data_IF_375062922457
#
_entry.id   IF_375062922457
#
_cell.length_a   1.000
_cell.length_b   1.000
_cell.length_c   1.000
_cell.angle_alpha   90.00
_cell.angle_beta   90.00
_cell.angle_gamma   90.00
#
_symmetry.space_group_name_H-M   'P 1'
#
loop_
_entity.id
_entity.type
_entity.pdbx_description
1 polymer ?
#
# COMPACT_ATOMS: atom_id res chain seq x y z
N UNK A 1 11.64 41.98 -46.22
CA UNK A 1 10.14 40.78 -45.76
C UNK A 1 10.50 39.67 -45.45
N UNK A 2 11.00 40.15 -43.82
CA UNK A 2 11.33 38.91 -42.91
C UNK A 2 10.26 37.84 -42.48
N UNK A 3 9.79 36.88 -42.97
CA UNK A 3 8.93 35.62 -42.29
C UNK A 3 8.64 35.53 -40.96
N UNK A 4 7.55 35.26 -40.49
CA UNK A 4 7.59 35.54 -39.06
C UNK A 4 6.71 33.37 -38.86
N UNK A 5 7.36 33.08 -37.89
CA UNK A 5 7.75 31.56 -37.54
C UNK A 5 6.34 31.13 -37.07
N UNK A 6 5.57 30.00 -37.85
CA UNK A 6 4.60 29.81 -37.06
C UNK A 6 4.74 29.28 -35.60
N UNK A 7 3.43 29.76 -34.70
CA UNK A 7 3.75 29.69 -33.49
C UNK A 7 3.17 28.01 -33.33
N UNK A 8 3.87 27.26 -32.59
CA UNK A 8 2.99 25.66 -32.17
C UNK A 8 2.43 25.52 -31.72
N UNK A 9 1.14 24.44 -32.19
CA UNK A 9 -0.03 24.44 -31.33
C UNK A 9 0.45 24.26 -29.69
N UNK A 10 -0.90 24.75 -29.30
CA UNK A 10 -1.21 24.40 -27.71
C UNK A 10 -1.67 23.33 -27.68
N UNK A 11 -0.23 22.43 -26.70
CA UNK A 11 -0.34 21.22 -26.61
C UNK A 11 -1.33 20.65 -25.74
N UNK A 12 -2.02 19.10 -26.10
CA UNK A 12 -3.37 18.75 -26.22
C UNK A 12 -3.80 19.24 -24.65
N UNK A 13 -5.24 17.91 -24.60
CA UNK A 13 -5.32 18.21 -23.30
C UNK A 13 -4.96 17.73 -21.91
N UNK A 14 -5.11 18.40 -21.20
CA UNK A 14 -4.19 17.51 -19.76
C UNK A 14 -5.14 16.01 -19.79
N UNK A 15 -4.18 15.00 -19.15
CA UNK A 15 -4.69 13.46 -18.95
C UNK A 15 -5.56 13.47 -17.60
N UNK A 16 -6.41 12.52 -16.95
CA UNK A 16 -7.26 12.61 -15.87
C UNK A 16 -5.73 12.28 -14.31
N UNK A 17 -4.89 11.74 -15.39
CA UNK A 17 -3.83 11.76 -13.39
C UNK A 17 -3.19 13.06 -13.69
N UNK A 18 -3.04 13.89 -14.83
CA UNK A 18 -2.26 15.34 -14.58
C UNK A 18 -3.55 15.90 -13.83
N UNK A 19 -4.65 16.03 -13.80
CA UNK A 19 -5.93 16.94 -13.62
C UNK A 19 -5.99 16.14 -12.15
N UNK A 20 -6.13 15.14 -11.69
CA UNK A 20 -5.98 14.47 -10.46
C UNK A 20 -4.48 15.09 -9.67
N UNK A 21 -3.08 14.93 -10.40
CA UNK A 21 -2.49 15.88 -9.72
C UNK A 21 -2.64 17.05 -8.96
N UNK A 22 -3.25 17.73 -10.15
CA UNK A 22 -3.15 19.64 -10.02
C UNK A 22 -4.27 19.76 -9.38
N UNK A 23 -5.33 18.54 -8.45
CA UNK A 23 -6.00 18.85 -7.88
C UNK A 23 -5.76 18.75 -6.57
N UNK A 24 -4.82 17.93 -6.17
CA UNK A 24 -3.71 17.35 -4.92
C UNK A 24 -2.97 18.32 -4.54
N UNK A 25 -2.46 19.40 -5.35
CA UNK A 25 -1.09 20.52 -5.61
C UNK A 25 -1.88 21.47 -4.91
N UNK A 26 -3.35 21.74 -5.59
CA UNK A 26 -4.31 23.14 -5.27
C UNK A 26 -4.48 22.80 -3.78
N UNK A 27 -5.42 21.46 -3.09
CA UNK A 27 -5.82 21.05 -2.40
C UNK A 27 -4.33 20.82 -0.78
N UNK A 28 -3.26 21.12 -1.24
CA UNK A 28 -1.88 21.32 -0.57
C UNK A 28 -1.43 22.44 -0.32
N UNK A 29 -1.99 23.44 -1.40
CA UNK A 29 -1.86 24.88 -0.89
C UNK A 29 -2.53 25.21 -0.15
N UNK A 30 -3.25 25.22 0.86
CA UNK A 30 -4.23 25.61 1.90
C UNK A 30 -3.70 25.19 2.81
N UNK A 31 -2.63 24.77 3.20
CA UNK A 31 -2.23 24.03 4.72
C UNK A 31 -0.81 25.29 4.56
N UNK A 32 -0.32 25.70 3.56
CA UNK A 32 0.76 26.81 3.89
C UNK A 32 0.06 27.96 4.95
N UNK A 33 0.37 28.80 5.63
CA UNK A 33 -0.27 30.23 6.46
C UNK A 33 0.43 31.34 5.67
N UNK A 34 -0.13 31.39 4.19
CA UNK A 34 0.31 32.88 3.80
C UNK A 34 -0.04 33.85 4.66
N UNK A 35 0.58 34.32 6.03
CA UNK A 35 0.22 35.65 6.50
C UNK A 35 0.12 36.62 5.83
N UNK A 36 -0.98 37.28 5.44
CA UNK A 36 -0.85 38.54 4.53
C UNK A 36 -1.96 39.60 5.02
N UNK A 37 -1.33 40.56 6.07
CA UNK A 37 -2.12 41.64 6.53
C UNK A 37 -1.93 42.77 5.07
N UNK A 38 -3.10 42.88 4.98
CA UNK A 38 -3.64 43.81 3.54
C UNK A 38 -3.87 44.74 4.40
N UNK A 39 -2.81 45.98 4.94
CA UNK A 39 -3.11 47.20 4.72
C UNK A 39 -1.70 47.72 4.65
N UNK A 40 -1.70 48.13 3.05
CA UNK A 40 -0.51 48.88 2.45
C UNK A 40 -0.20 49.98 1.80
N UNK A 41 -0.01 51.25 2.40
CA UNK A 41 -0.70 52.39 1.91
C UNK A 41 0.61 52.14 0.82
N UNK A 42 0.27 53.07 -0.21
CA UNK A 42 1.08 52.99 -1.85
C UNK A 42 2.97 53.41 -1.78
N UNK A 43 3.13 53.85 -0.75
CA UNK A 43 4.87 54.06 -0.82
C UNK A 43 5.63 53.14 0.15
N UNK A 44 5.08 52.12 0.43
CA UNK A 44 6.24 50.67 1.26
C UNK A 44 6.73 50.27 0.09
N UNK A 45 7.52 50.43 -0.26
CA UNK A 45 8.55 49.51 -0.44
C UNK A 45 8.89 48.67 0.34
N UNK A 46 8.12 47.38 0.09
CA UNK A 46 8.57 46.52 0.98
C UNK A 46 9.89 45.64 0.77
N UNK A 47 11.28 46.28 1.25
CA UNK A 47 12.35 45.57 1.40
C UNK A 47 11.82 43.86 1.67
N UNK A 48 11.15 43.35 0.64
CA UNK A 48 11.08 41.69 1.20
C UNK A 48 12.84 41.38 1.22
N UNK A 49 13.38 41.14 2.60
CA UNK A 49 14.77 40.79 2.80
C UNK A 49 14.75 39.61 2.91
N UNK A 50 15.31 39.31 1.72
CA UNK A 50 15.50 38.49 1.28
C UNK A 50 15.73 36.98 2.80
N UNK A 51 14.96 35.74 3.48
CA UNK A 51 15.22 35.87 4.75
C UNK A 51 16.87 35.38 4.81
N UNK A 52 17.72 36.14 5.83
CA UNK A 52 18.69 35.09 6.14
C UNK A 52 18.68 33.62 6.27
N UNK A 53 19.66 33.37 5.58
CA UNK A 53 19.64 32.12 4.87
C UNK A 53 20.27 31.34 5.91
N UNK A 54 19.21 30.70 6.71
CA UNK A 54 19.20 29.25 7.30
C UNK A 54 19.72 27.95 7.25
N UNK A 55 20.87 28.26 6.17
CA UNK A 55 21.44 26.51 5.49
C UNK A 55 21.85 25.69 6.89
N UNK A 56 22.36 25.99 8.07
CA UNK A 56 22.38 24.80 9.04
C UNK A 56 21.03 24.38 9.60
N UNK A 57 19.69 25.08 9.46
CA UNK A 57 18.67 24.75 9.57
C UNK A 57 17.77 24.26 9.09
N UNK A 58 18.15 24.41 7.29
CA UNK A 58 17.35 23.29 6.04
C UNK A 58 17.69 22.10 6.43
N UNK A 59 19.55 22.01 6.64
CA UNK A 59 19.82 20.75 6.56
C UNK A 59 20.09 19.99 7.78
N UNK A 60 19.55 20.36 9.35
CA UNK A 60 19.20 20.15 10.36
C UNK A 60 17.59 19.07 9.73
N UNK A 61 16.44 20.16 9.22
CA UNK A 61 15.45 19.45 9.12
C UNK A 61 15.66 18.61 8.02
N UNK A 62 16.42 18.85 6.69
CA UNK A 62 16.47 17.77 5.60
C UNK A 62 16.77 16.00 6.35
N UNK A 63 18.14 16.04 7.42
CA UNK A 63 18.40 15.15 8.18
C UNK A 63 17.32 14.62 9.19
N UNK A 64 16.61 15.25 9.91
CA UNK A 64 15.78 14.78 10.59
C UNK A 64 14.64 14.25 9.85
N UNK A 65 13.97 14.64 8.68
CA UNK A 65 12.77 14.00 7.72
C UNK A 65 13.94 13.13 7.47
N UNK A 66 15.30 12.82 6.74
CA UNK A 66 15.66 11.42 6.30
C UNK A 66 15.58 10.03 7.53
N UNK A 67 16.19 10.83 8.46
CA UNK A 67 15.75 9.79 10.03
C UNK A 67 14.55 9.37 10.01
N UNK A 68 13.71 10.04 10.11
CA UNK A 68 12.30 9.99 10.13
C UNK A 68 11.40 8.96 8.70
N UNK A 69 12.21 9.21 7.94
CA UNK A 69 11.93 8.01 6.04
C UNK A 69 12.24 7.12 6.50
N UNK A 70 13.41 6.69 7.02
CA UNK A 70 14.26 5.82 6.98
C UNK A 70 13.89 5.18 8.17
N UNK A 71 13.43 5.36 9.62
CA UNK A 71 12.57 4.89 10.60
C UNK A 71 11.36 4.19 10.29
N UNK A 72 10.44 5.04 8.99
CA UNK A 72 9.40 4.48 8.74
C UNK A 72 9.69 3.17 7.74
N UNK A 73 10.42 3.36 6.70
CA UNK A 73 11.00 2.54 5.73
C UNK A 73 11.34 0.91 6.58
N UNK A 74 11.99 0.79 8.00
CA UNK A 74 12.27 -0.10 8.66
C UNK A 74 11.08 -0.88 9.55
N UNK A 75 10.39 0.13 9.51
CA UNK A 75 8.69 -0.34 10.58
C UNK A 75 7.87 -1.17 9.53
N UNK A 76 7.91 -0.51 8.10
CA UNK A 76 7.48 -1.25 7.49
C UNK A 76 7.67 -2.83 7.13
N UNK A 77 8.79 -2.35 6.68
CA UNK A 77 9.89 -3.91 6.33
C UNK A 77 9.29 -4.60 7.82
N UNK A 78 9.78 -4.52 8.90
CA UNK A 78 9.28 -5.34 9.99
C UNK A 78 7.68 -5.60 9.93
N UNK A 79 7.14 -4.62 9.69
CA UNK A 79 5.37 -5.40 9.70
C UNK A 79 5.32 -6.31 8.65
N UNK A 80 6.12 -6.40 7.23
CA UNK A 80 5.95 -7.13 6.05
C UNK A 80 6.06 -8.30 6.51
N UNK A 81 7.50 -8.03 7.03
CA UNK A 81 8.14 -10.12 7.60
C UNK A 81 7.29 -10.60 8.81
N UNK A 82 6.79 -9.56 9.38
CA UNK A 82 5.37 -10.07 10.85
C UNK A 82 4.29 -10.74 9.92
N UNK A 83 4.29 -9.98 8.94
CA UNK A 83 2.72 -10.48 8.15
C UNK A 83 3.09 -11.78 7.40
N UNK A 84 4.21 -11.70 6.33
CA UNK A 84 4.48 -13.13 5.96
C UNK A 84 4.75 -14.13 6.80
N UNK A 85 5.00 -14.20 8.17
CA UNK A 85 5.60 -15.12 8.99
C UNK A 85 4.07 -15.49 9.54
N UNK A 86 2.84 -14.64 9.78
CA UNK A 86 1.71 -15.28 10.19
C UNK A 86 1.16 -15.57 9.45
N UNK A 87 1.47 -15.15 7.83
CA UNK A 87 0.40 -16.35 6.58
C UNK A 87 1.29 -17.49 6.76
N UNK A 88 2.53 -17.77 6.89
CA UNK A 88 2.93 -18.57 6.63
C UNK A 88 2.56 -20.13 7.81
N UNK A 89 2.40 -19.25 9.06
CA UNK A 89 1.88 -20.11 9.84
C UNK A 89 0.50 -20.68 10.07
N UNK A 90 -0.52 -19.17 9.81
CA UNK A 90 -1.79 -19.76 9.33
C UNK A 90 -1.83 -20.63 8.18
N UNK A 91 -1.14 -21.19 7.01
CA UNK A 91 -1.19 -21.87 6.17
C UNK A 91 -1.08 -23.08 6.48
N UNK A 92 0.39 -23.40 7.29
CA UNK A 92 0.43 -24.44 7.75
C UNK A 92 -0.46 -25.08 9.23
N UNK A 93 -0.99 -24.48 9.63
CA UNK A 93 -2.29 -24.58 10.43
C UNK A 93 -3.37 -25.19 9.73
N UNK A 94 -3.73 -24.36 8.81
CA UNK A 94 -4.64 -24.77 7.96
C UNK A 94 -4.76 -26.69 7.23
N UNK A 95 -3.76 -26.30 6.71
CA UNK A 95 -3.48 -27.76 6.24
C UNK A 95 -3.12 -28.80 7.37
N UNK A 96 -2.48 -28.62 8.62
CA UNK A 96 -2.53 -29.63 9.63
C UNK A 96 -3.97 -29.88 10.20
N UNK A 97 -5.02 -28.86 10.44
CA UNK A 97 -6.48 -29.15 10.15
C UNK A 97 -7.28 -29.95 9.24
N UNK A 98 -6.80 -29.41 7.73
CA UNK A 98 -7.44 -30.76 6.73
C UNK A 98 -6.99 -32.34 7.23
N UNK A 99 -5.40 -32.18 7.27
CA UNK A 99 -5.59 -33.68 7.98
C UNK A 99 -5.61 -34.24 9.11
N UNK A 100 -5.96 -33.68 10.17
CA UNK A 100 -6.79 -33.78 11.02
C UNK A 100 -8.00 -34.52 10.62
N UNK A 101 -8.90 -33.69 9.95
CA UNK A 101 -10.01 -33.85 9.41
C UNK A 101 -10.33 -35.25 8.61
N UNK A 102 -9.35 -35.09 8.12
CA UNK A 102 -9.00 -36.67 6.62
C UNK A 102 -8.97 -37.74 7.70
N UNK A 103 -7.93 -37.88 8.87
CA UNK A 103 -8.04 -38.84 9.95
C UNK A 103 -8.91 -39.30 10.35
N UNK A 104 -9.97 -38.01 10.55
CA UNK A 104 -10.97 -38.68 11.58
C UNK A 104 -12.04 -38.94 10.43
N UNK A 105 -12.26 -39.08 9.29
CA UNK A 105 -12.79 -39.65 7.73
C UNK A 105 -12.47 -40.69 7.88
N UNK A 106 -11.21 -41.09 7.83
CA UNK A 106 -10.20 -42.47 7.94
C UNK A 106 -10.74 -43.69 9.08
N UNK A 107 -10.34 -42.97 10.04
CA UNK A 107 -10.52 -43.79 11.54
C UNK A 107 -12.22 -44.01 11.96
N UNK A 108 -12.97 -43.43 11.48
CA UNK A 108 -14.62 -43.86 11.32
C UNK A 108 -14.96 -45.05 10.72
N UNK A 109 -15.32 -45.59 12.08
CA UNK A 109 -16.31 -47.06 12.04
C UNK A 109 -17.21 -46.86 11.10
N UNK A 110 -17.82 -48.33 10.34
CA UNK A 110 -19.00 -47.35 9.20
C UNK A 110 -19.95 -48.36 9.68
N UNK A 111 -19.64 -49.59 10.17
CA UNK A 111 -20.82 -50.54 11.10
C UNK A 111 -22.09 -49.52 11.94
N UNK A 112 -21.94 -48.68 12.07
CA UNK A 112 -23.06 -48.29 13.31
C UNK A 112 -24.26 -46.93 11.78
N UNK A 113 -23.65 -46.89 10.76
CA UNK A 113 -24.40 -45.84 9.88
C UNK A 113 -25.36 -46.91 8.44
N UNK A 114 -26.16 -45.45 8.02
CA UNK A 114 -27.02 -46.31 6.93
C UNK A 114 -25.96 -46.49 5.80
N UNK A 115 -26.86 -47.91 4.90
CA UNK A 115 -25.60 -47.84 3.92
C UNK A 115 -25.26 -47.19 2.66
N UNK A 116 -25.86 -46.28 2.47
CA UNK A 116 -25.41 -44.85 1.51
C UNK A 116 -24.22 -44.05 2.76
N UNK A 117 -24.61 -43.78 3.57
CA UNK A 117 -23.59 -42.88 4.13
C UNK A 117 -22.30 -44.28 4.26
N UNK A 118 -22.44 -45.08 4.38
CA UNK A 118 -21.20 -46.27 4.45
C UNK A 118 -20.35 -46.10 3.06
N UNK A 119 -21.25 -46.39 2.07
CA UNK A 119 -20.35 -45.80 0.62
C UNK A 119 -19.88 -44.61 0.42
N UNK A 120 -20.69 -43.90 0.67
CA UNK A 120 -20.85 -42.07 0.87
C UNK A 120 -18.92 -42.13 1.88
N UNK A 121 -18.50 -42.57 2.77
CA UNK A 121 -17.23 -42.34 3.69
C UNK A 121 -16.65 -43.41 3.02
N UNK A 122 -16.93 -44.13 2.26
CA UNK A 122 -15.80 -45.19 1.72
C UNK A 122 -15.57 -44.54 0.64
N UNK A 123 -15.96 -43.86 -0.38
CA UNK A 123 -15.91 -43.33 -1.50
C UNK A 123 -14.91 -41.70 -1.07
N UNK A 124 -15.06 -41.63 0.00
CA UNK A 124 -14.57 -40.19 0.44
C UNK A 124 -13.01 -40.56 1.07
N UNK A 125 -12.47 -41.43 1.91
CA UNK A 125 -11.12 -42.50 2.38
C UNK A 125 -10.88 -42.69 0.82
N UNK A 126 -11.39 -43.30 0.25
CA UNK A 126 -10.55 -43.56 -1.63
C UNK A 126 -10.39 -42.22 -1.95
N UNK A 127 -11.36 -41.02 -1.76
CA UNK A 127 -10.40 -39.90 -2.53
C UNK A 127 -9.24 -39.16 -1.71
N UNK A 128 -9.14 -39.39 -0.66
CA UNK A 128 -8.28 -38.76 0.63
C UNK A 128 -6.92 -39.69 0.08
N UNK A 129 -6.87 -40.92 -0.09
CA UNK A 129 -6.00 -41.97 0.02
C UNK A 129 -4.81 -41.95 -1.69
N UNK A 130 -6.27 -41.40 -2.59
CA UNK A 130 -5.58 -40.77 -3.50
C UNK A 130 -4.92 -39.56 -4.31
N UNK A 131 -5.36 -38.68 -3.18
CA UNK A 131 -4.56 -37.30 -2.98
C UNK A 131 -3.41 -37.05 -2.48
N UNK A 132 -3.09 -38.54 -1.36
CA UNK A 132 -2.03 -38.60 -0.28
C UNK A 132 -1.38 -39.23 -1.65
N UNK A 133 -1.60 -40.02 -2.50
CA UNK A 133 -0.35 -40.67 -3.75
C UNK A 133 0.31 -40.05 -4.72
N UNK A 134 -0.37 -38.61 -5.03
CA UNK A 134 0.06 -37.99 -6.10
C UNK A 134 0.64 -36.53 -5.66
N UNK A 135 0.81 -36.36 -4.34
CA UNK A 135 1.64 -35.33 -3.46
C UNK A 135 3.00 -36.41 -3.82
#
# INVERSE_FOLDING_TARGET
>A
MGSIPKKTPRGGNFTMEEDVFLVLAWLNTSMDPIQGDINVAMDNFVDVERPVGRKGEKERLKQTRHKLVEKKMEMLEKTYDQEEEKIRIKKERLEMDKFKDDERVMMMYLNGLLEEQQEFYTYRKMEILKKRRVK
#
